data_IF_607022240973
#
_entry.id   IF_607022240973
#
_cell.length_a   1.000
_cell.length_b   1.000
_cell.length_c   1.000
_cell.angle_alpha   90.00
_cell.angle_beta   90.00
_cell.angle_gamma   90.00
#
_symmetry.space_group_name_H-M   'P 1'
#
loop_
_entity.id
_entity.type
_entity.pdbx_description
1 polymer ?
#
# COMPACT_ATOMS: atom_id res chain seq x y z
N UNK A 1 8.04 6.38 -5.01
CA UNK A 1 6.92 5.14 -5.27
C UNK A 1 5.37 5.69 -5.84
N UNK A 2 5.09 5.14 -7.09
CA UNK A 2 4.18 5.29 -7.96
C UNK A 2 3.18 4.27 -8.02
N UNK A 3 2.08 4.23 -7.79
CA UNK A 3 0.95 2.73 -8.16
C UNK A 3 -0.16 3.51 -9.43
N UNK A 4 0.23 2.28 -10.37
CA UNK A 4 -0.58 2.63 -11.85
C UNK A 4 -1.79 1.89 -11.33
N UNK A 5 -3.25 1.94 -11.99
CA UNK A 5 -4.09 1.23 -12.13
C UNK A 5 -4.39 1.09 -13.64
N UNK A 6 -4.29 0.33 -14.08
CA UNK A 6 -4.48 -0.11 -15.29
C UNK A 6 -5.68 -1.20 -15.74
N UNK A 7 -6.64 -0.63 -15.91
CA UNK A 7 -8.46 -1.07 -16.36
C UNK A 7 -8.04 -1.93 -17.36
N UNK A 8 -8.29 -3.19 -16.67
CA UNK A 8 -8.51 -4.73 -18.16
C UNK A 8 -9.78 -4.58 -18.36
N UNK A 9 -10.48 -3.91 -19.16
CA UNK A 9 -11.91 -4.64 -19.32
C UNK A 9 -11.74 -5.68 -20.64
N UNK A 10 -13.25 -6.26 -20.29
CA UNK A 10 -13.24 -7.47 -21.72
C UNK A 10 -13.18 -6.49 -22.99
N UNK A 11 -13.52 -5.59 -23.07
CA UNK A 11 -13.87 -4.69 -24.41
C UNK A 11 -11.78 -4.10 -24.46
N UNK A 12 -11.18 -3.77 -23.69
CA UNK A 12 -9.91 -3.72 -24.17
C UNK A 12 -9.47 -5.05 -24.50
N UNK A 13 -9.67 -6.13 -23.93
CA UNK A 13 -9.12 -7.23 -24.32
C UNK A 13 -9.39 -7.44 -25.97
N UNK A 14 -10.86 -7.49 -26.38
CA UNK A 14 -11.44 -7.83 -27.96
C UNK A 14 -10.65 -6.91 -28.92
N UNK A 15 -10.05 -5.36 -28.33
CA UNK A 15 -9.57 -4.61 -29.13
C UNK A 15 -7.83 -4.81 -29.35
N UNK A 16 -7.61 -5.15 -28.84
CA UNK A 16 -6.14 -5.49 -28.40
C UNK A 16 -5.66 -6.91 -29.56
N UNK A 17 -5.98 -6.81 -30.60
CA UNK A 17 -5.60 -7.21 -31.61
C UNK A 17 -4.28 -7.42 -32.08
N UNK A 18 -3.80 -6.16 -31.82
CA UNK A 18 -2.31 -6.06 -31.09
C UNK A 18 -1.61 -6.11 -29.96
N UNK A 19 -1.00 -7.58 -30.01
CA UNK A 19 -0.28 -8.00 -28.93
C UNK A 19 -0.12 -6.65 -27.60
N UNK A 20 -0.81 -6.41 -26.62
CA UNK A 20 -0.39 -5.77 -25.68
C UNK A 20 0.08 -6.41 -25.06
N UNK A 21 1.72 -6.93 -25.31
CA UNK A 21 2.11 -7.92 -24.70
C UNK A 21 2.49 -6.94 -23.39
N UNK A 22 1.90 -6.88 -21.79
CA UNK A 22 2.79 -6.40 -21.12
C UNK A 22 3.91 -7.11 -20.80
N UNK A 23 4.90 -6.19 -20.97
CA UNK A 23 6.07 -6.56 -20.95
C UNK A 23 6.99 -7.70 -19.79
N UNK A 24 6.80 -8.87 -20.04
CA UNK A 24 7.28 -9.72 -19.12
C UNK A 24 8.53 -9.42 -19.13
N UNK A 25 8.99 -8.68 -17.91
CA UNK A 25 10.42 -8.06 -17.35
C UNK A 25 11.19 -9.64 -17.87
N UNK A 26 12.06 -9.37 -18.60
CA UNK A 26 13.45 -10.52 -19.03
C UNK A 26 14.64 -10.78 -18.07
N UNK A 27 14.62 -11.74 -17.78
CA UNK A 27 15.88 -12.01 -16.86
C UNK A 27 16.99 -11.30 -17.14
N UNK A 28 17.76 -10.20 -16.50
CA UNK A 28 18.63 -9.28 -16.30
C UNK A 28 20.21 -10.27 -16.31
N UNK A 29 20.20 -11.39 -16.76
CA UNK A 29 21.28 -12.08 -16.63
C UNK A 29 21.56 -13.29 -15.02
N UNK A 30 20.65 -12.69 -13.84
CA UNK A 30 20.83 -13.16 -12.91
C UNK A 30 20.93 -12.04 -11.64
N UNK A 31 20.75 -10.45 -12.16
CA UNK A 31 21.39 -9.64 -10.85
C UNK A 31 20.25 -9.02 -10.64
N UNK A 32 18.63 -9.34 -11.11
CA UNK A 32 17.50 -9.16 -10.73
C UNK A 32 16.49 -10.32 -11.46
N UNK A 33 16.59 -10.98 -10.32
CA UNK A 33 14.61 -11.77 -10.80
C UNK A 33 13.70 -11.07 -10.70
N UNK A 34 13.30 -10.34 -12.04
CA UNK A 34 11.78 -10.35 -11.95
C UNK A 34 10.67 -11.31 -12.48
N UNK A 35 9.82 -11.68 -11.75
CA UNK A 35 8.28 -12.41 -12.25
C UNK A 35 7.25 -11.57 -12.49
N UNK A 36 6.64 -11.35 -13.28
CA UNK A 36 5.57 -10.91 -13.01
C UNK A 36 4.30 -11.59 -12.66
N UNK A 37 4.06 -11.71 -11.29
CA UNK A 37 2.93 -12.59 -10.50
C UNK A 37 1.70 -11.54 -10.24
N UNK A 38 0.61 -11.93 -10.88
CA UNK A 38 -0.67 -11.69 -10.52
C UNK A 38 -0.96 -12.62 -9.33
N UNK A 39 -1.96 -11.70 -8.70
CA UNK A 39 -2.58 -11.97 -7.09
C UNK A 39 -3.46 -11.10 -6.54
N UNK A 40 -4.14 -10.89 -5.83
CA UNK A 40 -4.92 -9.91 -5.23
C UNK A 40 -4.34 -9.51 -4.02
N UNK A 41 -4.47 -8.21 -3.87
CA UNK A 41 -4.18 -7.22 -2.27
C UNK A 41 -4.18 -7.99 -1.21
N UNK A 42 -5.22 -8.78 -1.12
CA UNK A 42 -5.13 -9.38 -0.07
C UNK A 42 -4.34 -10.67 -0.03
N UNK A 43 -3.89 -11.52 -0.96
CA UNK A 43 -3.35 -12.75 -0.98
C UNK A 43 -1.65 -12.45 -0.62
N UNK A 44 -1.11 -11.12 -1.59
CA UNK A 44 0.05 -10.63 -1.18
C UNK A 44 0.10 -10.37 -0.15
N UNK A 45 -0.49 -9.53 0.90
CA UNK A 45 -0.77 -9.16 2.12
C UNK A 45 -0.46 -10.31 3.09
N UNK A 46 -0.91 -11.72 2.80
CA UNK A 46 -1.02 -12.57 4.02
C UNK A 46 -0.12 -14.14 3.35
N UNK A 47 0.28 -13.39 2.10
CA UNK A 47 1.79 -14.21 1.55
C UNK A 47 2.75 -13.50 2.58
N UNK A 48 3.44 -11.78 2.74
CA UNK A 48 4.03 -10.65 2.92
C UNK A 48 3.73 -11.29 5.13
N UNK A 49 2.94 -11.42 5.91
CA UNK A 49 2.13 -11.80 7.27
C UNK A 49 2.69 -13.63 7.14
N UNK A 50 2.94 -14.58 6.49
CA UNK A 50 3.60 -15.45 6.46
C UNK A 50 5.61 -15.37 6.51
N UNK A 51 5.58 -14.54 6.32
CA UNK A 51 6.88 -14.27 5.61
C UNK A 51 7.14 -14.83 4.13
N UNK A 52 6.22 -15.54 3.87
CA UNK A 52 6.65 -16.32 2.18
C UNK A 52 7.11 -15.07 1.37
N UNK A 53 6.80 -13.97 1.23
CA UNK A 53 7.29 -12.28 0.55
C UNK A 53 7.71 -11.60 1.45
N UNK A 54 8.64 -10.78 0.76
CA UNK A 54 8.42 -9.10 1.69
C UNK A 54 8.66 -8.35 0.74
N UNK A 55 7.39 -7.20 1.50
CA UNK A 55 6.48 -6.26 1.21
C UNK A 55 7.64 -5.18 2.23
N UNK A 56 7.87 -4.44 1.23
CA UNK A 56 8.89 -2.70 2.31
C UNK A 56 7.39 -1.93 3.00
N UNK A 57 7.68 -1.54 4.13
CA UNK A 57 6.85 -0.89 4.74
C UNK A 57 5.31 0.04 3.80
N UNK A 58 6.41 1.08 2.79
CA UNK A 58 4.89 1.60 1.98
C UNK A 58 4.20 0.58 0.86
N UNK A 59 4.69 -0.77 0.50
CA UNK A 59 4.46 -1.24 -0.47
C UNK A 59 3.62 -2.02 0.33
N UNK A 60 3.46 -2.44 1.47
CA UNK A 60 2.28 -3.12 2.60
C UNK A 60 1.40 -1.64 2.60
N UNK A 61 1.51 -1.11 3.23
CA UNK A 61 0.65 -0.07 3.71
C UNK A 61 -0.70 0.01 2.14
N UNK A 62 0.25 0.47 1.01
CA UNK A 62 -0.34 0.22 -0.45
C UNK A 62 -1.56 -0.24 -0.62
N UNK A 63 -0.87 -1.71 -0.59
CA UNK A 63 -1.55 -2.91 -0.37
C UNK A 63 -2.78 -3.23 0.33
N UNK A 64 -2.60 -2.16 2.12
CA UNK A 64 -3.71 -3.19 2.54
C UNK A 64 -4.52 -1.80 2.41
N UNK A 65 -4.45 -0.59 2.27
CA UNK A 65 -5.62 0.37 1.61
C UNK A 65 -6.17 -0.37 0.32
N UNK A 66 -5.95 -0.59 -0.57
CA UNK A 66 -6.47 -1.21 -1.84
C UNK A 66 -7.47 -2.35 -1.42
N UNK A 67 -6.93 -2.67 -0.45
CA UNK A 67 -7.57 -4.19 -0.03
C UNK A 67 -8.79 -4.27 0.31
N UNK A 68 -9.21 -3.47 1.02
CA UNK A 68 -10.21 -2.61 1.29
C UNK A 68 -11.49 -2.34 -0.09
N UNK A 69 -11.03 -2.11 -0.98
CA UNK A 69 -12.03 -2.04 -2.18
C UNK A 69 -11.39 -2.82 -3.20
N UNK A 70 -10.42 -3.87 -3.10
CA UNK A 70 -10.35 -4.63 -4.47
C UNK A 70 -10.56 -5.81 -3.54
N UNK A 71 -12.05 -6.26 -3.69
CA UNK A 71 -12.22 -7.52 -2.84
C UNK A 71 -12.30 -8.43 -4.07
N UNK A 72 -11.12 -9.88 -3.88
CA UNK A 72 -11.08 -10.79 -4.83
C UNK A 72 -12.07 -12.05 -5.09
N UNK A 73 -12.76 -11.94 -6.31
CA UNK A 73 -13.60 -12.81 -6.36
C UNK A 73 -13.84 -13.70 -7.98
N UNK A 74 -13.58 -14.99 -7.80
CA UNK A 74 -13.75 -15.24 -9.62
C UNK A 74 -14.27 -14.77 -10.44
N UNK A 75 -15.66 -15.30 -9.86
CA UNK A 75 -16.79 -14.65 -10.03
C UNK A 75 -17.66 -13.06 -10.70
N UNK A 76 -16.63 -12.14 -9.97
CA UNK A 76 -17.34 -10.80 -10.68
C UNK A 76 -17.37 -10.26 -11.44
N UNK A 77 -18.78 -9.95 -11.92
CA UNK A 77 -19.39 -9.14 -13.39
C UNK A 77 -18.29 -7.89 -13.66
N UNK A 78 -18.70 -7.89 -14.85
CA UNK A 78 -18.12 -6.19 -15.59
C UNK A 78 -17.94 -4.92 -14.81
N UNK A 79 -19.89 -4.94 -14.15
CA UNK A 79 -20.24 -4.13 -13.52
C UNK A 79 -19.99 -3.87 -12.07
N UNK A 80 -19.56 -5.23 -11.56
CA UNK A 80 -18.69 -5.32 -9.88
C UNK A 80 -17.42 -4.66 -10.02
N UNK A 81 -16.75 -4.81 -11.07
CA UNK A 81 -15.30 -4.61 -11.01
C UNK A 81 -15.48 -3.36 -11.62
N UNK A 82 -16.16 -2.78 -12.04
CA UNK A 82 -16.32 -1.12 -12.63
C UNK A 82 -16.74 -0.61 -11.08
N UNK A 83 -17.56 -1.01 -10.27
CA UNK A 83 -18.12 -0.49 -9.08
C UNK A 83 -17.14 -0.39 -7.92
N UNK A 84 -15.88 -1.74 -8.24
CA UNK A 84 -15.23 -1.12 -7.10
C UNK A 84 -13.90 -0.55 -7.79
N UNK A 85 -13.68 -0.31 -9.05
CA UNK A 85 -12.52 0.74 -9.24
C UNK A 85 -13.95 2.16 -8.72
N UNK A 86 -15.06 2.29 -9.06
CA UNK A 86 -15.30 4.21 -8.77
C UNK A 86 -15.18 4.06 -7.66
N UNK A 87 -15.09 3.21 -6.64
CA UNK A 87 -14.44 3.48 -5.51
C UNK A 87 -13.31 3.69 -4.61
N UNK A 88 -12.63 2.97 -5.46
CA UNK A 88 -11.10 3.49 -5.28
C UNK A 88 -11.06 4.98 -5.67
N UNK A 89 -11.03 5.26 -6.55
CA UNK A 89 -11.57 6.83 -7.66
C UNK A 89 -12.04 7.52 -6.34
N UNK A 90 -13.22 7.50 -6.06
CA UNK A 90 -13.85 8.48 -5.21
C UNK A 90 -13.07 8.29 -3.97
N UNK A 91 -12.79 7.75 -3.37
CA UNK A 91 -11.71 7.83 -1.84
C UNK A 91 -10.18 8.34 -2.22
N UNK A 92 -9.62 8.09 -3.70
CA UNK A 92 -8.59 9.16 -3.99
C UNK A 92 -8.55 10.11 -4.48
N UNK A 93 -10.40 10.73 -5.13
CA UNK A 93 -9.94 12.34 -5.03
C UNK A 93 -10.96 12.93 -3.91
N UNK A 94 -11.36 11.97 -2.78
CA UNK A 94 -12.27 12.80 -1.13
C UNK A 94 -13.58 13.23 -1.40
N UNK A 95 -13.68 13.49 -0.14
CA UNK A 95 -15.43 14.59 -0.43
C UNK A 95 -15.11 15.73 -0.72
N UNK A 96 -13.68 16.57 -1.12
CA UNK A 96 -14.04 17.67 -1.84
C UNK A 96 -14.31 19.04 -1.65
N UNK A 97 -14.19 18.52 0.27
CA UNK A 97 -14.80 19.67 1.25
C UNK A 97 -13.24 21.15 1.55
N UNK A 98 -12.04 20.72 0.28
CA UNK A 98 -11.18 20.83 0.35
C UNK A 98 -10.31 21.19 1.88
N UNK A 99 -10.83 20.74 2.56
CA UNK A 99 -10.04 20.68 4.33
C UNK A 99 -8.98 19.31 4.38
N UNK A 100 -9.15 18.83 4.19
CA UNK A 100 -8.38 17.60 4.14
C UNK A 100 -7.35 17.03 2.37
N UNK A 101 -5.91 17.21 2.75
CA UNK A 101 -5.37 16.83 1.30
C UNK A 101 -6.09 15.23 0.55
N UNK A 102 -6.41 15.84 -0.06
CA UNK A 102 -6.80 14.19 -1.48
C UNK A 102 -5.82 13.27 -1.01
N UNK A 103 -6.73 12.14 -1.37
CA UNK A 103 -5.44 10.67 -0.95
C UNK A 103 -4.52 10.53 -2.34
N UNK A 104 -4.99 11.21 -3.23
CA UNK A 104 -4.04 11.30 -4.72
C UNK A 104 -2.81 11.98 -4.61
N UNK A 105 -3.30 13.71 -3.82
CA UNK A 105 -2.19 14.32 -3.37
C UNK A 105 -1.53 13.66 -2.39
N UNK A 106 -1.61 13.04 -1.30
CA UNK A 106 -0.77 12.66 -0.44
C UNK A 106 0.56 12.14 -0.81
N UNK A 107 1.59 12.97 0.57
CA UNK A 107 2.77 12.61 -0.06
C UNK A 107 3.19 11.63 0.98
N UNK A 108 3.72 10.72 1.10
CA UNK A 108 4.46 10.08 2.47
C UNK A 108 5.97 9.50 2.70
N UNK A 109 6.85 10.19 3.69
CA UNK A 109 7.83 9.13 3.88
C UNK A 109 7.91 9.00 5.26
N UNK A 110 8.48 7.62 5.57
CA UNK A 110 7.92 6.67 6.65
C UNK A 110 9.20 7.15 7.57
N UNK A 111 8.49 7.82 8.89
CA UNK A 111 9.58 8.48 10.06
C UNK A 111 9.25 7.53 11.06
N UNK A 112 10.29 6.75 11.67
CA UNK A 112 10.48 6.54 12.55
C UNK A 112 10.15 7.20 14.28
N UNK A 113 9.11 6.55 14.54
CA UNK A 113 8.41 7.06 15.97
C UNK A 113 9.00 7.04 17.13
N UNK A 114 8.72 5.99 16.98
CA UNK A 114 9.49 4.96 18.20
C UNK A 114 9.32 2.99 18.40
N UNK A 115 9.85 2.45 19.03
CA UNK A 115 9.99 1.49 19.32
C UNK A 115 9.17 0.47 20.04
N UNK A 116 7.93 -0.14 19.40
CA UNK A 116 6.99 -0.65 20.51
C UNK A 116 7.57 -1.66 21.58
N UNK A 117 6.97 -1.55 22.51
CA UNK A 117 7.60 -2.40 24.44
C UNK A 117 7.57 -3.76 24.05
N UNK A 118 6.16 -3.84 23.45
CA UNK A 118 5.73 -5.26 23.68
C UNK A 118 6.24 -6.32 22.72
N UNK A 119 6.57 -5.60 21.73
CA UNK A 119 7.02 -7.06 20.78
C UNK A 119 8.44 -6.51 19.82
N UNK A 120 8.48 -4.91 20.27
CA UNK A 120 10.27 -4.25 20.02
C UNK A 120 9.99 -4.44 18.61
N UNK A 121 9.09 -4.03 17.99
CA UNK A 121 8.90 -3.55 16.44
C UNK A 121 9.33 -2.01 16.00
N UNK A 122 9.26 -1.49 15.54
CA UNK A 122 9.61 -0.20 15.10
C UNK A 122 8.20 0.07 14.49
N UNK A 123 7.81 1.58 15.22
CA UNK A 123 6.80 1.90 14.79
C UNK A 123 6.57 3.26 13.88
N UNK A 124 6.41 3.56 12.85
CA UNK A 124 6.93 4.20 11.31
C UNK A 124 5.69 5.40 11.12
N UNK A 125 5.92 6.71 11.37
CA UNK A 125 4.39 7.60 11.00
C UNK A 125 4.66 7.77 9.39
N UNK A 126 3.51 8.06 8.58
CA UNK A 126 3.48 8.18 7.25
C UNK A 126 2.89 9.68 6.96
N UNK A 127 3.05 10.41 8.44
CA UNK A 127 1.99 11.50 8.09
C UNK A 127 3.24 12.95 7.51
N UNK A 128 4.36 12.65 7.34
CA UNK A 128 4.96 13.84 6.66
C UNK A 128 5.88 13.52 4.76
N UNK A 129 5.58 14.70 4.35
CA UNK A 129 6.81 13.90 3.06
C UNK A 129 8.45 14.35 3.37
N UNK A 130 8.85 14.03 1.67
CA UNK A 130 10.20 13.56 2.54
C UNK A 130 10.82 14.91 2.49
N UNK A 131 12.37 15.10 2.90
CA UNK A 131 12.77 16.70 2.77
C UNK A 131 12.66 17.49 1.90
N UNK A 132 12.62 17.10 0.55
CA UNK A 132 12.83 17.33 -0.52
C UNK A 132 11.00 18.54 -1.00
N UNK A 133 10.08 18.38 0.17
CA UNK A 133 8.70 18.79 0.24
C UNK A 133 8.50 19.34 1.01
N UNK A 134 9.45 19.24 2.26
CA UNK A 134 9.31 20.14 3.65
C UNK A 134 8.86 21.54 3.47
N UNK A 135 7.82 21.75 3.95
CA UNK A 135 7.22 23.23 3.73
C UNK A 135 6.66 23.58 2.77
N UNK A 136 6.28 22.82 1.74
CA UNK A 136 5.10 22.53 0.49
C UNK A 136 3.83 22.36 0.90
N UNK A 137 3.60 22.43 1.86
CA UNK A 137 2.09 22.45 2.61
C UNK A 137 1.53 21.10 2.54
N UNK A 138 2.24 20.31 1.39
CA UNK A 138 1.74 18.45 1.16
C UNK A 138 2.07 17.75 2.70
N UNK A 139 1.38 16.24 2.88
CA UNK A 139 1.43 15.57 3.36
C UNK A 139 0.51 14.19 3.73
N UNK A 140 1.32 13.27 4.22
CA UNK A 140 0.73 11.86 4.15
C UNK A 140 -0.47 11.89 4.94
N UNK A 141 -0.17 10.37 5.76
CA UNK A 141 -1.48 10.00 6.52
C UNK A 141 -1.15 10.02 7.83
N UNK A 142 -1.59 10.72 8.92
CA UNK A 142 -1.58 10.88 10.04
C UNK A 142 -2.63 10.06 10.86
N UNK A 143 -3.59 9.34 10.39
CA UNK A 143 -4.12 8.29 11.35
C UNK A 143 -3.94 6.79 11.57
N UNK A 144 -2.84 6.64 10.40
CA UNK A 144 -2.41 5.46 10.78
C UNK A 144 -0.31 5.60 10.58
N UNK A 145 -0.38 4.30 11.51
CA UNK A 145 1.40 3.77 11.20
C UNK A 145 1.13 2.28 11.06
N UNK A 146 2.83 2.33 10.43
CA UNK A 146 3.08 0.94 10.31
C UNK A 146 4.37 0.37 11.10
N UNK A 147 3.43 -0.55 11.78
CA UNK A 147 4.12 -1.31 12.70
C UNK A 147 5.38 -2.76 11.50
N UNK A 148 6.58 -2.64 11.74
CA UNK A 148 7.74 -3.61 11.01
C UNK A 148 8.85 -3.95 12.56
N UNK A 149 9.37 -5.11 12.07
CA UNK A 149 10.29 -5.59 12.84
C UNK A 149 11.77 -5.80 11.05
N UNK A 150 12.75 -4.89 11.51
CA UNK A 150 13.82 -5.00 10.43
C UNK A 150 14.71 -5.91 10.92
N UNK A 151 14.93 -6.90 10.43
CA UNK A 151 15.89 -7.87 10.50
C UNK A 151 16.88 -7.81 9.17
N UNK A 152 17.90 -8.58 8.93
CA UNK A 152 18.85 -8.71 8.07
C UNK A 152 18.13 -9.16 6.23
N UNK A 153 17.48 -9.61 6.41
CA UNK A 153 16.67 -10.22 5.40
C UNK A 153 15.41 -9.14 4.80
N UNK A 154 15.33 -7.71 5.95
CA UNK A 154 14.54 -7.43 4.77
C UNK A 154 13.42 -7.30 6.20
N UNK A 155 12.07 -6.21 5.92
CA UNK A 155 11.25 -6.14 7.03
C UNK A 155 10.30 -7.35 7.21
N UNK A 156 10.18 -7.34 8.70
CA UNK A 156 8.73 -8.65 8.97
C UNK A 156 7.88 -8.09 10.05
N UNK A 157 6.92 -8.59 9.56
CA UNK A 157 5.85 -8.76 10.56
C UNK A 157 5.03 -6.99 10.50
N UNK A 158 5.06 -6.80 8.86
CA UNK A 158 4.64 -5.79 9.16
C UNK A 158 3.07 -5.43 9.02
N UNK A 159 2.51 -4.30 10.19
CA UNK A 159 0.98 -4.45 9.63
C UNK A 159 0.65 -2.90 10.26
N UNK A 160 -0.32 -2.57 9.93
CA UNK A 160 -1.01 -1.07 9.30
C UNK A 160 -1.83 -1.18 10.82
N UNK A 161 -1.77 0.05 11.79
CA UNK A 161 -2.63 0.16 12.64
C UNK A 161 -3.25 1.28 12.79
N UNK A 162 -4.30 1.74 13.57
CA UNK A 162 -4.65 3.13 14.18
C UNK A 162 -3.30 3.48 14.66
N UNK A 163 -2.93 5.00 14.73
CA UNK A 163 -1.98 6.22 15.23
C UNK A 163 -2.43 5.80 16.38
N UNK A 164 -3.98 6.18 17.02
CA UNK A 164 -4.20 6.87 18.32
C UNK A 164 -4.20 5.80 19.43
N UNK A 165 -4.49 4.40 18.75
CA UNK A 165 -4.73 3.41 19.65
C UNK A 165 -3.12 2.55 20.22
N UNK A 166 -2.31 2.69 19.14
CA UNK A 166 -0.73 2.32 19.28
C UNK A 166 -0.17 3.16 20.11
N UNK A 167 -0.13 4.58 20.00
CA UNK A 167 0.26 5.40 21.22
C UNK A 167 -0.66 5.61 22.85
N UNK A 168 -2.22 4.63 22.81
CA UNK A 168 -2.16 5.19 24.06
C UNK A 168 -2.01 3.56 24.46
N UNK A 169 -1.85 2.50 23.87
CA UNK A 169 -1.32 1.08 24.43
C UNK A 169 0.37 1.37 25.04
N UNK A 170 1.17 2.07 24.53
CA UNK A 170 2.31 2.53 24.90
C UNK A 170 2.55 3.15 25.96
N UNK A 171 1.47 4.41 26.04
CA UNK A 171 1.38 5.09 27.38
C UNK A 171 0.84 4.21 28.62
N UNK A 172 -0.23 3.49 28.48
CA UNK A 172 -0.65 2.29 29.39
C UNK A 172 0.62 1.32 29.82
N UNK A 173 1.08 0.97 28.82
CA UNK A 173 2.64 0.10 29.83
C UNK A 173 3.93 0.66 30.12
N UNK A 174 3.14 1.97 30.49
CA UNK A 174 4.34 3.11 31.17
C UNK A 174 3.97 3.14 32.84
N UNK A 175 2.14 2.93 33.27
CA UNK A 175 2.38 2.66 34.17
C UNK A 175 2.46 1.25 35.14
#
# INVERSE_FOLDING_TARGET
MYIYFLPLTQTSAQNIKEKSVVPVPTSDGGVEHTAALFSSCQSWLDQARRGEIILFPPQFYLMYLLSSFLQPSPSLSTQQLQAQRDKVLAYLEGDGDGKRIQWKDKVMSPVGLMMRKSDGRSVLALDKPGLELEGSGRGGDSERVVLVKFGKEGPRNVEVRDRREVLEEERGAKL
#
